data_IF_093472500522
#
_entry.id   IF_093472500522
#
_cell.length_a   1.000
_cell.length_b   1.000
_cell.length_c   1.000
_cell.angle_alpha   90.00
_cell.angle_beta   90.00
_cell.angle_gamma   90.00
#
_symmetry.space_group_name_H-M   'P 1'
#
loop_
_entity.id
_entity.type
_entity.pdbx_description
1 polymer ?
#
# COMPACT_ATOMS: atom_id res chain seq x y z
N UNK A 1 -20.38 -0.37 9.01
CA UNK A 1 -20.82 0.98 9.55
C UNK A 1 -19.68 1.90 9.65
N UNK A 2 -18.99 2.80 8.97
CA UNK A 2 -18.11 3.83 9.56
C UNK A 2 -17.89 4.17 10.61
N UNK A 3 -17.65 3.84 11.78
CA UNK A 3 -18.00 4.30 13.04
C UNK A 3 -17.40 6.24 12.91
N UNK A 4 -18.25 6.97 13.31
CA UNK A 4 -17.98 8.18 13.18
C UNK A 4 -16.92 8.93 13.82
N UNK A 5 -16.65 7.55 15.01
CA UNK A 5 -15.71 7.77 16.19
C UNK A 5 -14.33 7.95 15.96
N UNK A 6 -14.31 7.09 14.69
CA UNK A 6 -12.38 6.86 14.15
C UNK A 6 -12.06 8.11 13.15
N UNK A 7 -12.56 9.19 12.54
CA UNK A 7 -12.33 10.58 12.31
C UNK A 7 -11.47 11.32 12.84
N UNK A 8 -12.77 11.49 13.78
CA UNK A 8 -12.57 12.44 15.25
C UNK A 8 -11.52 12.17 16.09
N UNK A 9 -11.12 10.45 16.68
CA UNK A 9 -9.74 10.04 16.90
C UNK A 9 -8.67 10.18 16.58
N UNK A 10 -8.30 10.27 14.82
CA UNK A 10 -7.59 10.36 14.05
C UNK A 10 -6.75 12.11 14.37
N UNK A 11 -8.11 12.68 13.78
CA UNK A 11 -7.96 14.20 14.12
C UNK A 11 -7.11 14.46 15.38
N UNK A 12 -7.76 13.91 16.49
CA UNK A 12 -7.42 14.37 17.85
C UNK A 12 -5.92 13.60 17.89
N UNK A 13 -5.51 12.30 17.67
CA UNK A 13 -4.38 12.12 17.80
C UNK A 13 -3.32 12.60 16.58
N UNK A 14 -3.40 13.44 15.49
CA UNK A 14 -2.26 14.07 15.05
C UNK A 14 -2.50 15.68 15.60
N UNK A 15 -3.50 16.28 16.26
CA UNK A 15 -2.65 17.51 16.77
C UNK A 15 -2.31 17.01 17.90
N UNK A 16 -2.32 15.96 18.67
CA UNK A 16 -1.29 15.58 19.68
C UNK A 16 -0.19 15.64 19.36
N UNK A 17 0.35 14.51 18.27
CA UNK A 17 1.18 14.45 17.77
C UNK A 17 2.00 15.85 16.99
N UNK A 18 1.16 16.65 16.32
CA UNK A 18 1.90 18.14 16.22
C UNK A 18 2.18 18.86 16.88
N UNK A 19 1.48 19.11 18.48
CA UNK A 19 1.63 19.60 19.44
C UNK A 19 2.85 19.02 20.25
N UNK A 20 3.43 18.27 20.08
CA UNK A 20 3.92 17.38 21.12
C UNK A 20 5.53 17.71 20.60
N UNK A 21 6.11 18.45 19.44
CA UNK A 21 7.22 19.00 19.43
C UNK A 21 8.24 18.01 19.22
N UNK A 22 8.01 16.86 18.89
CA UNK A 22 9.21 15.68 19.05
C UNK A 22 10.44 15.71 17.93
N UNK A 23 11.17 14.93 18.52
CA UNK A 23 12.31 15.19 17.35
C UNK A 23 11.95 14.13 16.53
N UNK A 24 12.92 13.80 15.45
CA UNK A 24 12.43 12.66 13.89
C UNK A 24 12.15 11.05 14.53
N UNK A 25 12.99 10.99 15.38
CA UNK A 25 12.69 9.64 15.52
C UNK A 25 11.75 9.20 16.67
N UNK A 26 11.21 9.90 17.68
CA UNK A 26 10.18 9.86 18.21
C UNK A 26 8.99 10.00 17.40
N UNK A 27 8.76 10.96 16.59
CA UNK A 27 7.69 11.45 15.49
C UNK A 27 7.25 10.13 14.68
N UNK A 28 8.15 9.52 14.24
CA UNK A 28 8.69 8.40 13.17
C UNK A 28 7.67 7.44 14.17
N UNK A 29 8.30 7.33 14.89
CA UNK A 29 7.45 6.02 15.92
C UNK A 29 6.06 6.47 16.26
N UNK A 30 5.81 7.44 16.55
CA UNK A 30 4.34 8.06 16.81
C UNK A 30 3.49 7.87 15.38
N UNK A 31 3.86 8.43 14.14
CA UNK A 31 3.71 7.84 13.43
C UNK A 31 3.08 6.59 13.16
N UNK A 32 4.51 5.59 13.21
CA UNK A 32 3.84 4.25 12.96
C UNK A 32 2.75 3.39 14.12
N UNK A 33 2.85 3.80 15.17
CA UNK A 33 1.72 3.81 15.80
C UNK A 33 0.52 4.08 15.42
N UNK A 34 0.25 5.16 15.66
CA UNK A 34 -1.33 5.81 14.35
C UNK A 34 -1.75 5.17 13.39
N UNK A 35 -0.74 4.47 12.59
CA UNK A 35 -1.48 3.62 11.46
C UNK A 35 -1.67 2.13 12.42
N UNK A 36 -1.29 1.53 13.21
CA UNK A 36 -2.18 0.61 14.31
C UNK A 36 -2.93 1.30 14.96
N UNK A 37 -3.23 2.01 15.84
CA UNK A 37 -4.22 2.77 16.50
C UNK A 37 -5.22 3.11 16.00
N UNK A 38 -5.11 4.20 14.87
CA UNK A 38 -6.22 4.39 13.84
C UNK A 38 -6.77 4.07 12.29
N UNK A 39 -5.76 3.22 11.82
CA UNK A 39 -6.02 2.97 10.30
C UNK A 39 -6.04 1.17 10.61
N UNK A 40 -7.24 0.73 11.05
CA UNK A 40 -7.59 -0.78 11.01
C UNK A 40 -7.47 -1.16 9.27
N UNK A 41 -7.83 -0.96 8.57
CA UNK A 41 -7.48 -0.98 6.97
C UNK A 41 -6.10 -1.57 6.45
N UNK A 42 -5.22 -0.22 7.37
CA UNK A 42 -3.81 -0.75 6.78
C UNK A 42 -2.97 -2.20 7.63
N UNK A 43 -3.82 -2.65 8.75
CA UNK A 43 -3.18 -3.88 8.99
C UNK A 43 -3.82 -5.18 8.34
N UNK A 44 -2.53 -6.20 8.56
CA UNK A 44 -2.84 -7.15 7.82
C UNK A 44 -4.36 -7.72 8.19
N UNK A 45 -4.58 -7.62 9.96
CA UNK A 45 -5.45 -8.60 10.66
C UNK A 45 -6.66 -8.00 10.63
N UNK A 46 -6.51 -6.22 10.53
CA UNK A 46 -7.92 -5.84 10.58
C UNK A 46 -8.49 -5.54 9.28
N UNK A 47 -7.99 -5.64 8.17
CA UNK A 47 -7.96 -5.43 6.74
C UNK A 47 -9.55 -5.56 6.64
N UNK A 48 -10.61 -4.92 5.51
CA UNK A 48 -11.80 -5.36 5.73
C UNK A 48 -11.98 -6.86 4.66
N UNK A 49 -11.25 -6.58 3.60
CA UNK A 49 -10.97 -7.26 2.67
C UNK A 49 -10.16 -8.84 3.15
N UNK A 50 -9.38 -8.37 4.07
CA UNK A 50 -8.81 -10.02 4.53
C UNK A 50 -9.11 -10.45 5.46
N UNK A 51 -10.42 -9.87 6.56
CA UNK A 51 -10.98 -9.87 7.73
C UNK A 51 -12.52 -11.06 6.60
N UNK A 52 -12.86 -10.69 5.43
CA UNK A 52 -13.68 -11.04 4.57
C UNK A 52 -13.44 -12.38 3.78
N UNK A 53 -12.47 -12.24 3.71
CA UNK A 53 -12.00 -13.12 2.47
C UNK A 53 -12.57 -14.41 2.88
N UNK A 54 -12.98 -15.08 3.97
CA UNK A 54 -13.71 -16.87 3.66
C UNK A 54 -14.97 -16.43 3.14
N UNK A 55 -15.22 -15.42 3.20
CA UNK A 55 -17.03 -14.91 2.49
C UNK A 55 -16.96 -14.94 1.19
N UNK A 56 -16.08 -14.54 0.92
CA UNK A 56 -15.59 -14.08 -1.21
C UNK A 56 -15.57 -15.15 -2.02
N UNK A 57 -16.57 -15.33 -2.84
CA UNK A 57 -16.56 -15.98 -3.97
C UNK A 57 -15.31 -15.63 -4.84
N UNK A 58 -14.96 -16.76 -6.03
CA UNK A 58 -14.04 -16.34 -6.66
C UNK A 58 -13.88 -15.23 -7.32
N UNK A 59 -14.64 -14.99 -8.10
CA UNK A 59 -15.19 -13.63 -8.78
C UNK A 59 -14.92 -12.32 -7.84
N UNK A 60 -15.42 -12.27 -6.62
CA UNK A 60 -15.14 -11.50 -5.57
C UNK A 60 -13.68 -10.91 -5.59
N UNK A 61 -12.90 -12.15 -5.49
CA UNK A 61 -11.63 -11.73 -5.03
C UNK A 61 -10.57 -11.44 -6.34
N UNK A 62 -11.25 -11.89 -7.66
CA UNK A 62 -10.51 -11.75 -8.93
C UNK A 62 -10.62 -9.92 -8.98
N UNK A 63 -11.89 -9.54 -8.59
CA UNK A 63 -12.40 -8.02 -8.78
C UNK A 63 -11.28 -7.59 -8.14
N UNK A 64 -11.31 -7.92 -6.50
CA UNK A 64 -10.28 -7.02 -6.01
C UNK A 64 -8.85 -7.32 -6.18
N UNK A 65 -8.17 -8.12 -6.72
CA UNK A 65 -6.97 -8.23 -7.73
C UNK A 65 -6.93 -7.82 -8.04
N UNK A 66 -7.83 -7.68 -9.63
CA UNK A 66 -7.64 -6.44 -10.60
C UNK A 66 -7.63 -4.93 -10.10
N UNK A 67 -8.56 -4.63 -8.91
CA UNK A 67 -8.78 -3.25 -8.73
C UNK A 67 -6.68 -2.68 -7.39
N UNK A 68 -6.66 -3.83 -7.42
CA UNK A 68 -5.80 -3.64 -6.44
C UNK A 68 -4.07 -3.31 -7.41
N UNK A 69 -4.05 -4.28 -8.60
CA UNK A 69 -2.75 -4.28 -9.68
C UNK A 69 -2.94 -2.65 -10.16
N UNK A 70 -4.09 -1.68 -10.01
CA UNK A 70 -4.27 -0.14 -10.53
C UNK A 70 -3.12 0.16 -9.50
N UNK A 71 -3.06 0.21 -8.32
CA UNK A 71 -2.48 1.35 -6.94
C UNK A 71 -1.19 0.16 -7.21
N UNK A 72 -0.95 -1.08 -7.27
CA UNK A 72 0.44 -1.26 -7.83
C UNK A 72 1.04 -0.52 -8.92
N UNK A 73 0.69 -0.46 -10.04
CA UNK A 73 0.57 0.32 -11.44
C UNK A 73 1.29 1.61 -11.45
N UNK A 74 0.30 1.94 -10.33
CA UNK A 74 0.64 3.37 -10.29
C UNK A 74 1.44 4.20 -8.98
N UNK A 75 2.06 3.20 -7.95
CA UNK A 75 3.06 3.17 -7.46
C UNK A 75 4.16 3.83 -7.88
N UNK A 76 4.70 2.81 -8.84
CA UNK A 76 5.57 3.08 -9.76
C UNK A 76 5.96 4.48 -10.21
N UNK A 77 4.72 5.05 -10.34
CA UNK A 77 4.73 6.69 -11.38
C UNK A 77 4.89 7.40 -9.83
N UNK A 78 4.25 7.22 -8.46
CA UNK A 78 4.12 8.16 -7.44
C UNK A 78 5.78 7.96 -7.15
N UNK A 79 6.40 6.78 -7.51
CA UNK A 79 7.91 7.40 -7.21
C UNK A 79 8.70 8.28 -7.85
N UNK A 80 8.25 7.87 -9.37
CA UNK A 80 8.88 9.28 -10.22
C UNK A 80 8.57 10.43 -10.06
N UNK A 81 6.84 10.66 -10.03
CA UNK A 81 6.63 11.74 -9.78
C UNK A 81 7.07 12.82 -8.35
N UNK A 82 7.62 11.51 -7.11
CA UNK A 82 8.67 12.55 -6.41
C UNK A 82 10.14 12.20 -6.75
N UNK A 83 10.85 11.84 -7.16
CA UNK A 83 11.95 12.08 -7.73
C UNK A 83 11.90 13.51 -8.03
N UNK A 84 11.41 13.74 -9.40
CA UNK A 84 11.68 14.89 -10.25
C UNK A 84 11.48 16.34 -9.00
N UNK A 85 10.78 16.54 -8.13
CA UNK A 85 10.10 17.16 -7.15
C UNK A 85 10.96 17.47 -5.86
N UNK A 86 11.65 16.38 -5.47
CA UNK A 86 12.30 16.15 -4.29
C UNK A 86 13.44 16.97 -4.14
N UNK A 87 13.94 17.41 -3.45
CA UNK A 87 14.95 18.52 -3.94
C UNK A 87 16.21 17.72 -2.92
N UNK A 88 16.22 16.78 -2.10
CA UNK A 88 16.68 16.40 -0.54
C UNK A 88 17.59 15.01 -1.52
N UNK A 89 18.97 15.22 -1.93
CA UNK A 89 19.28 14.31 -2.53
C UNK A 89 19.54 12.91 -1.99
N UNK A 90 19.96 12.99 -0.24
CA UNK A 90 19.36 11.53 0.03
C UNK A 90 18.76 10.90 0.48
N UNK A 91 16.97 11.75 -0.24
CA UNK A 91 15.91 10.97 0.08
C UNK A 91 15.89 10.11 -1.64
N UNK A 92 16.51 11.28 -2.44
CA UNK A 92 16.44 10.63 -3.38
C UNK A 92 17.28 9.64 -4.14
N UNK A 93 18.31 9.83 -3.79
CA UNK A 93 19.25 8.39 -3.64
C UNK A 93 18.52 6.84 -3.40
N UNK A 94 18.07 6.98 -2.08
CA UNK A 94 16.62 6.20 -1.24
C UNK A 94 15.76 5.68 -2.16
N UNK A 95 15.03 6.83 -2.32
CA UNK A 95 13.54 6.19 -3.57
C UNK A 95 13.93 5.69 -5.00
N UNK A 96 15.57 6.15 -5.52
CA UNK A 96 16.26 5.59 -6.40
C UNK A 96 16.86 4.01 -6.21
N UNK A 97 17.18 3.87 -4.58
CA UNK A 97 17.32 2.30 -4.95
C UNK A 97 16.20 1.54 -4.54
N UNK A 98 15.34 2.10 -3.77
CA UNK A 98 13.65 1.42 -3.62
C UNK A 98 12.94 1.09 -5.52
N UNK A 99 13.41 2.22 -6.08
CA UNK A 99 12.69 1.46 -7.62
C UNK A 99 13.76 0.50 -8.45
N UNK A 100 14.88 0.67 -7.75
CA UNK A 100 15.88 -0.53 -8.27
C UNK A 100 15.61 -1.37 -8.23
N UNK A 101 14.84 -1.96 -7.24
CA UNK A 101 14.26 -3.51 -6.60
C UNK A 101 12.76 -3.50 -7.25
N UNK A 102 12.40 -2.13 -7.20
CA UNK A 102 11.08 -2.57 -8.06
C UNK A 102 11.40 -3.06 -9.70
N UNK A 103 12.06 -2.41 -10.25
CA UNK A 103 12.51 -2.69 -11.52
C UNK A 103 13.29 -4.16 -11.82
N UNK A 104 13.51 -4.28 -11.02
CA UNK A 104 13.74 -6.01 -11.15
C UNK A 104 15.71 -6.20 -10.35
N UNK A 105 15.92 -5.33 -9.96
CA UNK A 105 17.28 -5.62 -9.40
C UNK A 105 17.54 -7.32 -8.51
N UNK A 106 16.41 -7.41 -7.92
CA UNK A 106 16.54 -8.65 -7.05
C UNK A 106 15.54 -9.84 -7.95
N UNK A 107 15.51 -9.52 -8.95
CA UNK A 107 14.40 -10.51 -9.50
C UNK A 107 14.35 -10.88 -10.68
N UNK A 108 16.13 -10.76 -11.40
CA UNK A 108 16.56 -11.24 -12.25
C UNK A 108 16.20 -10.04 -13.51
N UNK A 109 16.15 -9.37 -13.03
CA UNK A 109 15.85 -7.75 -14.48
C UNK A 109 14.17 -8.20 -14.55
N UNK A 110 13.10 -9.06 -14.11
CA UNK A 110 11.97 -8.79 -14.29
C UNK A 110 11.44 -7.68 -13.04
N UNK A 111 10.81 -6.98 -13.72
CA UNK A 111 9.88 -5.56 -12.85
C UNK A 111 9.17 -6.33 -12.26
N UNK A 112 8.78 -6.24 -10.92
CA UNK A 112 7.52 -6.64 -9.80
C UNK A 112 6.46 -6.12 -10.51
N UNK A 113 5.92 -5.26 -11.06
CA UNK A 113 4.92 -4.87 -12.01
C UNK A 113 4.56 -6.35 -13.12
N UNK A 114 5.94 -6.81 -14.10
CA UNK A 114 5.64 -7.84 -14.84
C UNK A 114 5.36 -9.30 -14.27
N UNK A 115 6.20 -9.29 -12.66
CA UNK A 115 5.69 -10.64 -12.09
C UNK A 115 4.36 -10.31 -11.76
N UNK A 116 3.89 -9.61 -11.69
CA UNK A 116 2.48 -9.60 -10.91
C UNK A 116 1.00 -9.83 -12.28
N UNK A 117 1.76 -8.73 -13.38
CA UNK A 117 0.85 -9.39 -14.75
C UNK A 117 0.65 -10.60 -15.22
N UNK A 118 2.06 -10.92 -15.33
CA UNK A 118 2.10 -12.64 -15.74
C UNK A 118 1.45 -13.42 -14.74
N UNK A 119 1.73 -13.23 -13.58
CA UNK A 119 1.43 -13.68 -12.49
C UNK A 119 0.07 -14.30 -12.21
N UNK A 120 -0.86 -13.27 -12.57
CA UNK A 120 -2.45 -12.67 -12.33
C UNK A 120 -2.64 -13.18 -13.65
N UNK A 121 -2.19 -13.09 -14.43
CA UNK A 121 -2.76 -13.68 -15.76
C UNK A 121 -3.09 -14.87 -16.41
N UNK A 122 -1.20 -15.25 -15.78
CA UNK A 122 -1.17 -17.19 -16.15
C UNK A 122 -1.29 -17.87 -15.39
N UNK A 123 -1.30 -17.43 -14.29
CA UNK A 123 -1.82 -18.77 -12.94
C UNK A 123 -3.09 -18.46 -12.06
N UNK A 124 -3.49 -16.89 -11.99
CA UNK A 124 -4.67 -16.89 -11.36
C UNK A 124 -5.83 -16.41 -12.44
N UNK A 125 -5.67 -15.74 -13.88
CA UNK A 125 -6.58 -15.51 -14.84
C UNK A 125 -7.40 -14.34 -15.11
N UNK A 126 -6.23 -13.09 -14.02
CA UNK A 126 -6.82 -12.18 -14.01
C UNK A 126 -6.16 -10.77 -14.85
N UNK A 127 -6.63 -10.40 -15.62
CA UNK A 127 -5.97 -9.48 -16.93
C UNK A 127 -6.01 -7.96 -15.72
N UNK A 128 -4.97 -7.40 -15.96
CA UNK A 128 -4.44 -6.29 -15.67
C UNK A 128 -4.34 -5.04 -16.45
N UNK A 129 -4.26 -5.48 -17.42
CA UNK A 129 -3.87 -4.29 -19.19
C UNK A 129 -4.94 -3.79 -19.73
N UNK A 130 -5.07 -2.62 -19.54
CA UNK A 130 -5.98 -1.88 -19.93
C UNK A 130 -7.00 -1.98 -19.89
N UNK A 131 -7.08 -2.03 -18.33
CA UNK A 131 -8.86 -2.66 -17.49
C UNK A 131 -9.65 -1.55 -16.82
N UNK A 132 -10.48 -1.28 -16.82
CA UNK A 132 -11.20 -0.03 -15.95
C UNK A 132 -11.16 -0.42 -14.90
N UNK A 133 -11.22 0.81 -14.14
CA UNK A 133 -11.41 0.56 -12.30
C UNK A 133 -12.36 0.89 -12.09
N UNK A 134 -13.00 0.78 -10.64
CA UNK A 134 -14.25 1.28 -9.84
C UNK A 134 -13.06 2.58 -9.67
N UNK A 135 -15.12 3.50 -9.87
CA UNK A 135 -15.08 4.85 -9.19
C UNK A 135 -14.03 4.62 -7.65
N UNK A 136 -14.12 3.43 -6.28
CA UNK A 136 -13.19 3.98 -5.40
C UNK A 136 -12.00 3.53 -5.87
N UNK A 137 -11.38 2.58 -6.88
CA UNK A 137 -9.68 2.91 -7.30
C UNK A 137 -9.75 4.13 -8.03
N UNK A 138 -10.21 4.52 -8.65
CA UNK A 138 -9.86 5.76 -9.42
C UNK A 138 -9.59 7.18 -8.65
N UNK A 139 -10.53 7.45 -7.59
CA UNK A 139 -10.25 7.91 -6.42
C UNK A 139 -8.88 7.95 -5.88
N UNK A 140 -8.81 6.74 -5.52
CA UNK A 140 -7.29 6.53 -4.59
C UNK A 140 -6.66 6.66 -5.80
N UNK A 141 -6.26 6.48 -6.84
CA UNK A 141 -5.42 6.75 -7.70
C UNK A 141 -4.91 8.16 -8.02
N UNK A 142 -6.34 8.77 -8.44
CA UNK A 142 -6.69 10.27 -8.39
C UNK A 142 -5.71 11.30 -6.83
N UNK A 143 -6.25 10.72 -6.33
CA UNK A 143 -5.87 11.47 -5.06
C UNK A 143 -4.10 10.91 -4.05
N UNK A 144 -3.45 9.98 -4.72
CA UNK A 144 -2.23 9.15 -4.33
C UNK A 144 -1.23 10.28 -5.36
N UNK A 145 -1.61 10.38 -6.31
CA UNK A 145 -1.02 11.40 -7.81
C UNK A 145 -0.96 12.89 -7.25
N UNK A 146 -2.51 13.29 -6.69
CA UNK A 146 -2.18 14.66 -6.27
C UNK A 146 -1.16 14.69 -5.30
N UNK A 147 -1.33 14.05 -4.17
CA UNK A 147 -0.50 14.08 -2.87
C UNK A 147 1.30 13.85 -3.54
N UNK A 148 1.30 12.75 -4.43
CA UNK A 148 3.14 12.88 -4.46
C UNK A 148 3.52 14.33 -5.68
N UNK A 149 2.46 14.73 -6.12
CA UNK A 149 2.64 16.07 -6.90
C UNK A 149 2.72 17.43 -6.25
N UNK A 150 3.03 16.59 -4.99
CA UNK A 150 3.41 18.45 -4.37
C UNK A 150 4.69 18.93 -3.92
N UNK A 151 5.20 19.70 -4.10
CA UNK A 151 6.43 20.36 -4.14
C UNK A 151 6.81 20.75 -2.84
N UNK A 152 6.24 20.49 -1.50
CA UNK A 152 6.72 20.87 -0.61
C UNK A 152 7.65 19.25 -0.30
N UNK A 153 8.87 19.60 -0.30
CA UNK A 153 9.91 17.99 0.25
C UNK A 153 9.27 17.88 1.83
N UNK A 154 9.31 18.30 2.84
CA UNK A 154 8.51 17.77 3.98
C UNK A 154 7.25 16.67 3.73
N UNK A 155 6.42 17.38 3.21
CA UNK A 155 5.15 16.98 3.04
C UNK A 155 5.28 15.78 2.27
N UNK A 156 6.13 15.30 1.31
CA UNK A 156 6.10 14.21 0.19
C UNK A 156 6.72 13.29 0.70
N UNK A 157 8.01 13.53 1.37
CA UNK A 157 8.95 12.55 2.64
C UNK A 157 7.87 12.33 3.23
N UNK A 158 6.83 12.95 4.03
CA UNK A 158 5.57 12.14 5.09
C UNK A 158 5.18 11.30 3.95
N UNK A 159 4.71 11.13 2.73
CA UNK A 159 4.03 10.46 1.96
C UNK A 159 4.61 9.34 1.64
N UNK A 160 6.16 9.47 1.21
CA UNK A 160 6.88 8.48 0.97
C UNK A 160 6.92 7.98 2.21
N UNK A 161 7.18 7.91 3.19
CA UNK A 161 7.14 7.25 4.38
C UNK A 161 6.18 6.50 5.06
N UNK A 162 5.32 6.83 4.46
CA UNK A 162 3.85 6.21 4.88
C UNK A 162 3.69 5.32 3.97
N UNK A 163 4.34 5.29 2.85
CA UNK A 163 4.04 4.39 1.47
C UNK A 163 4.61 3.02 2.47
N UNK A 164 5.99 3.55 2.25
CA UNK A 164 7.06 2.19 2.79
C UNK A 164 6.25 1.54 4.51
N UNK A 165 5.94 2.80 5.41
CA UNK A 165 5.43 2.00 6.62
C UNK A 165 4.41 1.32 6.54
N UNK A 166 3.78 1.04 5.07
CA UNK A 166 2.47 0.31 5.20
C UNK A 166 2.27 -1.21 4.39
N UNK A 167 4.34 -0.95 3.83
CA UNK A 167 3.97 -1.69 2.76
C UNK A 167 4.16 -3.37 2.94
N UNK A 168 4.88 -3.72 4.19
CA UNK A 168 5.01 -5.15 4.74
C UNK A 168 3.51 -5.73 4.74
N UNK A 169 2.86 -4.45 6.05
CA UNK A 169 1.06 -5.02 6.28
C UNK A 169 0.23 -5.40 5.11
N UNK A 170 0.41 -4.66 4.14
CA UNK A 170 -0.22 -4.61 2.51
C UNK A 170 0.09 -5.61 1.94
N UNK A 171 1.31 -5.80 1.72
CA UNK A 171 1.87 -7.17 0.87
C UNK A 171 1.32 -8.65 1.56
N UNK A 172 1.95 -8.89 3.42
CA UNK A 172 1.18 -9.69 4.16
C UNK A 172 -0.36 -10.23 3.39
N UNK A 173 -1.24 -8.77 3.28
CA UNK A 173 -2.86 -9.12 3.51
C UNK A 173 -2.90 -9.63 1.44
N UNK A 174 -2.06 -9.35 0.86
CA UNK A 174 -2.42 -9.21 -0.63
C UNK A 174 -1.85 -10.52 -0.88
N UNK A 175 -0.53 -11.48 0.06
CA UNK A 175 -0.05 -13.39 -0.22
C UNK A 175 -1.37 -13.52 -0.03
N UNK A 176 -1.73 -13.30 1.04
CA UNK A 176 -3.28 -13.76 1.85
C UNK A 176 -4.60 -13.83 0.78
N UNK A 177 -4.40 -12.99 -0.06
CA UNK A 177 -5.63 -12.93 -1.16
C UNK A 177 -5.56 -13.71 -1.82
N UNK A 178 -4.00 -13.35 -2.72
CA UNK A 178 -3.54 -13.85 -4.21
C UNK A 178 -3.87 -16.05 -3.81
N UNK A 179 -3.63 -16.16 -2.58
CA UNK A 179 -3.32 -17.58 -2.22
C UNK A 179 -4.71 -18.05 -1.64
N UNK A 180 -5.97 -17.32 -1.56
CA UNK A 180 -7.07 -17.16 -1.33
C UNK A 180 -7.71 -17.56 -2.61
N UNK A 181 -7.70 -16.65 -3.55
CA UNK A 181 -7.91 -16.65 -5.32
C UNK A 181 -7.69 -18.22 -5.50
N UNK A 182 -6.13 -18.60 -5.68
CA UNK A 182 -5.60 -19.54 -5.80
C UNK A 182 -6.23 -21.14 -5.59
N UNK A 183 -6.58 -20.99 -4.59
CA UNK A 183 -7.69 -22.32 -3.63
C UNK A 183 -8.86 -21.88 -4.29
N UNK A 184 -9.10 -20.86 -4.24
CA UNK A 184 -10.99 -21.34 -4.84
C UNK A 184 -10.96 -21.51 -6.57
N UNK A 185 -9.95 -21.14 -6.96
CA UNK A 185 -9.95 -21.54 -8.52
C UNK A 185 -9.94 -22.95 -8.56
N UNK A 186 -8.52 -23.57 -8.07
CA UNK A 186 -8.78 -25.52 -8.46
C UNK A 186 -8.15 -26.05 -6.92
N UNK A 187 -8.63 -25.67 -5.63
CA UNK A 187 -7.42 -25.95 -4.70
C UNK A 187 -6.65 -25.71 -4.51
N UNK A 188 -5.50 -25.55 -5.16
CA UNK A 188 -3.86 -25.28 -5.14
C UNK A 188 -3.43 -24.46 -4.34
N UNK A 189 -2.48 -24.18 -4.73
CA UNK A 189 -1.55 -23.53 -3.87
C UNK A 189 -0.55 -22.41 -4.74
N UNK A 190 -0.07 -21.03 -4.28
CA UNK A 190 0.97 -20.36 -5.11
C UNK A 190 2.51 -20.88 -4.79
N UNK A 191 3.05 -22.34 -5.29
CA UNK A 191 4.13 -22.49 -5.17
C UNK A 191 5.29 -21.14 -5.01
N UNK A 192 6.47 -21.01 -3.68
CA UNK A 192 7.43 -20.15 -4.12
C UNK A 192 8.01 -19.71 -5.66
N UNK A 193 8.28 -21.23 -5.96
CA UNK A 193 8.71 -21.12 -7.56
C UNK A 193 7.85 -19.86 -8.57
N UNK A 194 6.83 -19.96 -8.65
CA UNK A 194 5.65 -19.29 -9.28
C UNK A 194 6.05 -18.40 -9.63
N UNK A 195 5.66 -17.55 -11.07
CA UNK A 195 5.98 -16.25 -11.14
C UNK A 195 4.71 -15.17 -10.01
N UNK A 196 3.66 -15.94 -9.85
CA UNK A 196 3.21 -15.13 -8.36
C UNK A 196 3.98 -15.41 -7.26
N UNK A 197 4.67 -16.25 -7.03
CA UNK A 197 5.61 -16.85 -5.75
C UNK A 197 6.47 -15.80 -5.78
N UNK A 198 7.35 -15.36 -6.97
CA UNK A 198 8.49 -14.66 -7.10
C UNK A 198 7.73 -13.18 -6.59
N UNK A 199 7.03 -12.69 -6.96
CA UNK A 199 5.97 -11.30 -7.01
C UNK A 199 6.15 -11.20 -5.47
N UNK A 200 5.38 -12.21 -4.55
CA UNK A 200 5.14 -12.30 -3.37
C UNK A 200 6.65 -11.99 -2.27
N UNK A 201 7.92 -12.77 -2.94
CA UNK A 201 8.55 -13.28 -2.05
C UNK A 201 9.55 -11.81 -2.38
N UNK A 202 9.49 -11.65 -3.38
CA UNK A 202 9.92 -9.55 -3.97
C UNK A 202 9.62 -8.54 -2.74
N UNK A 203 8.22 -8.78 -2.03
CA UNK A 203 8.08 -8.06 -1.10
C UNK A 203 7.91 -8.84 0.68
N UNK A 204 7.40 -9.83 1.07
CA UNK A 204 7.05 -10.66 1.95
C UNK A 204 7.64 -11.95 2.03
N UNK A 205 8.58 -12.45 3.04
CA UNK A 205 9.39 -13.88 3.36
C UNK A 205 8.33 -14.67 3.47
N UNK A 206 8.05 -15.83 3.11
CA UNK A 206 7.25 -16.94 3.45
C UNK A 206 7.70 -17.28 5.14
N UNK A 207 8.62 -16.95 5.76
CA UNK A 207 8.76 -16.93 6.98
C UNK A 207 8.70 -16.16 7.81
N UNK A 208 7.39 -16.42 9.19
CA UNK A 208 7.04 -15.03 10.18
C UNK A 208 8.15 -14.93 10.53
N UNK A 209 9.48 -15.18 10.84
CA UNK A 209 10.67 -15.23 11.32
C UNK A 209 11.88 -14.71 9.85
N UNK A 210 11.39 -14.34 9.08
CA UNK A 210 12.43 -14.15 7.68
C UNK A 210 12.15 -12.30 7.62
N UNK A 211 12.64 -12.24 7.00
CA UNK A 211 13.42 -10.29 7.38
C UNK A 211 12.38 -10.37 5.49
N UNK A 212 11.81 -9.77 5.82
CA UNK A 212 10.92 -8.62 4.65
C UNK A 212 11.48 -7.61 3.87
N UNK A 213 11.48 -7.42 2.48
CA UNK A 213 12.36 -6.82 1.97
C UNK A 213 12.09 -4.91 1.96
N UNK A 214 10.63 -5.30 2.17
CA UNK A 214 9.74 -3.72 2.56
C UNK A 214 10.37 -3.29 4.01
N UNK A 215 10.48 -4.15 5.07
CA UNK A 215 11.33 -3.68 6.21
C UNK A 215 12.39 -3.03 6.33
N UNK A 216 13.30 -3.13 4.92
CA UNK A 216 14.51 -2.77 5.08
C UNK A 216 14.31 -1.37 4.03
N UNK A 217 13.25 -1.44 3.04
CA UNK A 217 12.75 -0.16 2.43
C UNK A 217 12.26 1.03 3.37
N UNK A 218 11.27 0.43 4.31
CA UNK A 218 10.82 1.57 5.49
C UNK A 218 12.24 1.97 6.32
N UNK A 219 13.21 1.52 6.86
CA UNK A 219 14.30 1.63 7.43
C UNK A 219 14.83 2.57 6.67
N UNK A 220 15.61 2.45 5.82
CA UNK A 220 16.42 3.03 4.70
C UNK A 220 15.48 4.88 4.35
N UNK A 221 14.34 4.71 4.09
CA UNK A 221 13.55 5.60 3.71
C UNK A 221 13.56 6.31 5.56
N UNK A 222 13.14 6.11 6.31
CA UNK A 222 13.04 6.65 7.76
C UNK A 222 14.79 7.19 7.82
N UNK A 223 15.65 6.20 8.06
CA UNK A 223 16.91 6.88 7.64
C UNK A 223 17.30 7.90 7.02
N UNK A 224 17.10 8.31 5.95
CA UNK A 224 17.21 9.56 4.62
C UNK A 224 16.78 10.59 5.04
N UNK A 225 15.33 10.27 5.21
CA UNK A 225 13.94 11.35 5.93
C UNK A 225 14.85 12.12 6.71
N UNK A 226 15.24 11.19 7.83
CA UNK A 226 15.68 11.81 9.08
C UNK A 226 16.64 12.60 9.13
N UNK A 227 17.90 12.85 7.82
CA UNK A 227 18.62 13.68 8.28
C UNK A 227 18.40 15.38 7.25
N UNK A 228 16.82 15.40 7.21
CA UNK A 228 16.19 16.53 6.88
C UNK A 228 14.76 17.19 7.45
N UNK A 229 14.44 16.49 8.34
CA UNK A 229 13.29 16.86 9.06
C UNK A 229 13.77 17.98 10.59
N UNK A 230 13.69 18.90 10.47
CA UNK A 230 13.78 19.77 11.19
C UNK A 230 12.05 20.14 12.26
N UNK A 231 12.33 20.49 13.20
CA UNK A 231 10.92 20.82 14.12
C UNK A 231 9.79 21.54 13.27
N UNK A 232 10.39 22.67 13.05
CA UNK A 232 9.73 23.53 11.62
C UNK A 232 9.21 22.65 10.45
N UNK A 233 9.47 21.42 10.30
CA UNK A 233 8.91 20.41 9.04
C UNK A 233 8.05 19.58 9.56
N UNK A 234 7.97 19.05 10.81
CA UNK A 234 7.41 18.32 11.32
C UNK A 234 5.73 18.15 10.91
N UNK A 235 5.34 19.44 11.13
CA UNK A 235 3.91 19.70 11.08
C UNK A 235 3.67 19.14 9.70
N UNK A 236 4.36 19.29 8.47
CA UNK A 236 3.85 19.13 6.98
C UNK A 236 4.61 17.61 6.30
N UNK A 237 5.62 17.03 6.86
CA UNK A 237 5.45 15.51 7.32
C UNK A 237 4.86 14.55 7.72
N UNK A 238 3.98 15.35 8.75
CA UNK A 238 3.04 14.47 9.28
C UNK A 238 1.63 14.63 8.30
N UNK A 239 1.44 15.70 7.85
CA UNK A 239 0.42 16.13 7.19
C UNK A 239 0.28 15.07 5.53
N UNK A 240 1.91 15.11 5.08
CA UNK A 240 2.11 13.83 3.99
C UNK A 240 1.75 12.37 4.43
N UNK A 241 2.47 12.03 5.67
CA UNK A 241 2.09 10.63 6.20
C UNK A 241 0.29 10.64 6.35
N UNK A 242 -0.15 11.51 6.85
CA UNK A 242 -1.73 11.06 7.37
C UNK A 242 -2.70 10.80 6.33
N UNK A 243 -1.71 12.30 5.02
CA UNK A 243 -2.87 11.94 4.10
C UNK A 243 -2.51 10.43 3.07
N UNK A 244 -1.58 10.21 2.86
CA UNK A 244 -1.31 8.75 2.17
C UNK A 244 -1.93 7.35 3.32
N UNK A 245 -1.73 7.38 4.33
CA UNK A 245 -2.73 6.80 5.42
C UNK A 245 -3.91 6.59 5.58
N UNK A 246 -4.77 7.72 5.04
CA UNK A 246 -6.09 8.41 4.81
C UNK A 246 -6.79 7.82 3.33
N UNK A 247 -6.00 7.98 2.66
CA UNK A 247 -5.83 7.46 1.60
C UNK A 247 -6.25 5.92 0.51
N UNK A 248 -5.56 5.21 1.52
CA UNK A 248 -5.36 3.72 1.14
C UNK A 248 -6.53 3.37 2.78
N UNK A 249 -6.00 3.75 3.68
CA UNK A 249 -8.01 3.07 4.25
C UNK A 249 -9.16 3.22 4.05
N UNK A 250 -9.11 4.62 3.40
CA UNK A 250 -10.31 4.80 2.85
C UNK A 250 -10.87 3.87 1.16
N UNK A 251 -9.74 3.48 0.74
CA UNK A 251 -9.86 2.66 -0.60
C UNK A 251 -10.14 1.09 -0.14
N UNK A 252 -9.59 0.51 1.17
CA UNK A 252 -9.72 -1.04 1.62
C UNK A 252 -11.09 -0.82 2.26
N UNK A 253 -11.15 0.09 2.97
CA UNK A 253 -13.24 0.09 3.44
C UNK A 253 -13.92 0.29 2.18
N UNK A 254 -13.84 1.23 1.03
CA UNK A 254 -14.42 1.18 0.44
C UNK A 254 -14.74 0.31 -1.17
N UNK A 255 -13.35 -0.35 -1.41
CA UNK A 255 -13.89 -1.52 -2.12
C UNK A 255 -13.82 -3.01 -1.41
N UNK A 256 -14.34 -2.84 -0.28
CA UNK A 256 -14.61 -4.20 0.76
C UNK A 256 -16.06 -3.52 0.70
N UNK A 257 -16.48 -2.67 0.76
CA UNK A 257 -17.94 -2.68 0.58
C UNK A 257 -18.34 -2.91 -0.61
N UNK A 258 -18.05 -2.30 -2.18
CA UNK A 258 -18.06 -2.48 -3.55
C UNK A 258 -18.14 -4.14 -3.67
N UNK A 259 -17.49 -4.70 -3.32
CA UNK A 259 -17.63 -6.14 -3.63
C UNK A 259 -19.14 -6.48 -3.08
N UNK A 260 -19.33 -6.52 -1.75
CA UNK A 260 -21.08 -6.67 -1.40
C UNK A 260 -22.27 -6.23 -2.31
N UNK A 261 -21.63 -4.57 -2.78
CA UNK A 261 -22.80 -4.03 -4.05
C UNK A 261 -22.76 -4.43 -4.84
N UNK A 262 -22.11 -4.78 -5.46
CA UNK A 262 -21.59 -5.38 -6.53
C UNK A 262 -22.83 -6.65 -6.91
N UNK A 263 -22.69 -7.50 -6.05
CA UNK A 263 -23.48 -8.67 -5.22
C UNK A 263 -24.79 -8.76 -5.81
N UNK A 264 -25.61 -7.30 -5.26
CA UNK A 264 -26.82 -6.97 -5.24
C UNK A 264 -27.18 -6.74 -6.25
N UNK A 265 -26.47 -6.35 -7.60
CA UNK A 265 -26.47 -6.10 -8.67
C UNK A 265 -26.92 -6.98 -9.77
N UNK A 266 -25.66 -7.68 -9.28
CA UNK A 266 -25.97 -9.14 -9.99
C UNK A 266 -26.88 -9.75 -9.54
N UNK A 267 -27.57 -9.95 -8.96
CA UNK A 267 -28.90 -10.73 -8.04
C UNK A 267 -30.10 -9.97 -8.74
N UNK A 268 -29.89 -9.16 -9.01
CA UNK A 268 -31.06 -7.94 -9.81
C UNK A 268 -31.06 -8.17 -10.86
N UNK A 269 -30.13 -8.39 -11.72
CA UNK A 269 -30.07 -8.43 -13.08
C UNK A 269 -30.31 -10.27 -13.67
N UNK A 270 -30.79 -11.25 -12.96
CA UNK A 270 -30.68 -12.45 -13.20
C UNK A 270 -32.20 -12.85 -12.69
#
# INVERSE_FOLDING_TARGET
>A
MIRETQYLQVEEAVKNIMGANLKYEDLARELEKLIGDKYGSLSTDTNPAITNLAHWQEDDIRFLVKEYSGFSNDSIHLFHDALIRLEWDGVKEEVKRNLSEEMGALTNDVPHLELMRRGYKHELGVETEGVEYSQCTEALLTRMRRIFRSSNNAYLCGALLALEATATFEFKGVEKILRALKYKIDGGEIAAGSVTGQYILGHVSDSPEGENPEDDHYAGMRSAIGSYISAEKNNDLVRGFVSVCTALNSWWENISIEVYSRKLDLTLSN
#
